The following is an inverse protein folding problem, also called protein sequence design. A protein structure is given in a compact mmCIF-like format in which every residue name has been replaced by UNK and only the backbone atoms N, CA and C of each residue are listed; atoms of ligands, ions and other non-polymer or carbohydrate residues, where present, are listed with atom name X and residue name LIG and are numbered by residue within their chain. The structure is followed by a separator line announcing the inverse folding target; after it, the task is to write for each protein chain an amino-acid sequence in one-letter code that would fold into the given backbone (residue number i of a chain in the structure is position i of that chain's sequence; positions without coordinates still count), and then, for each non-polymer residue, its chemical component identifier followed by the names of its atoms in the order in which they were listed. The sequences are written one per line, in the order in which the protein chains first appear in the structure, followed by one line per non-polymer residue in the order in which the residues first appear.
data_IF_140854278239
#
_entry.id   IF_140854278239
#
_cell.length_a   1.000
_cell.length_b   1.000
_cell.length_c   1.000
_cell.angle_alpha   90.00
_cell.angle_beta   90.00
_cell.angle_gamma   90.00
#
_symmetry.space_group_name_H-M   'P 1'
#
loop_
_entity.id
_entity.type
_entity.pdbx_description
1 polymer ?
#
# COMPACT_ATOMS: atom_id res chain seq x y z
N UNK A 1 -55.14 21.48 22.35
CA UNK A 1 -53.90 21.31 22.20
C UNK A 1 -53.63 19.92 22.81
N UNK A 2 -53.06 19.01 21.93
CA UNK A 2 -51.56 18.74 21.24
C UNK A 2 -50.84 18.05 21.99
N UNK A 3 -50.71 17.15 21.54
CA UNK A 3 -49.35 16.15 21.73
C UNK A 3 -49.91 14.38 22.13
N UNK A 4 -50.44 14.02 21.09
CA UNK A 4 -50.51 12.16 20.67
C UNK A 4 -50.36 11.95 19.43
N UNK A 5 -49.06 12.01 18.95
CA UNK A 5 -48.76 11.82 17.48
C UNK A 5 -47.17 11.29 17.79
N UNK A 6 -47.28 9.77 17.19
CA UNK A 6 -45.78 8.79 16.62
C UNK A 6 -45.41 8.35 18.18
N UNK A 7 -45.38 6.69 18.00
CA UNK A 7 -44.08 6.16 17.84
C UNK A 7 -44.76 5.00 16.89
N UNK A 8 -45.39 4.81 15.96
CA UNK A 8 -45.58 3.80 14.80
C UNK A 8 -45.07 3.65 13.54
N UNK A 9 -44.19 4.75 13.45
CA UNK A 9 -43.22 4.44 12.20
C UNK A 9 -41.71 3.61 12.73
N UNK A 10 -41.70 3.76 13.91
CA UNK A 10 -39.82 2.98 14.03
C UNK A 10 -40.72 1.64 14.46
N UNK A 11 -41.29 1.22 14.90
CA UNK A 11 -41.75 0.05 15.43
C UNK A 11 -41.99 -1.25 14.05
N UNK A 12 -42.79 -0.24 12.72
CA UNK A 12 -42.70 -1.18 11.62
C UNK A 12 -41.21 -1.78 10.75
N UNK A 13 -40.52 -0.45 10.94
CA UNK A 13 -39.21 -1.26 10.53
C UNK A 13 -38.41 -2.12 11.00
N UNK A 14 -38.29 -2.40 12.15
CA UNK A 14 -37.90 -3.56 13.20
C UNK A 14 -38.84 -4.32 13.20
N UNK A 15 -39.76 -4.99 12.30
CA UNK A 15 -40.76 -6.10 12.42
C UNK A 15 -40.17 -7.18 10.66
N UNK A 16 -40.26 -5.89 10.12
CA UNK A 16 -39.80 -6.67 8.60
C UNK A 16 -38.72 -7.18 8.37
N UNK A 17 -37.85 -6.33 9.09
CA UNK A 17 -36.01 -7.19 9.22
C UNK A 17 -35.63 -8.62 10.06
N UNK A 18 -37.04 -9.28 10.91
CA UNK A 18 -36.95 -10.39 11.34
C UNK A 18 -38.19 -11.58 11.16
N UNK A 19 -38.32 -11.30 9.49
CA UNK A 19 -39.14 -12.25 9.39
C UNK A 19 -39.00 -13.77 9.00
N UNK A 20 -39.70 -14.76 9.93
CA UNK A 20 -39.69 -15.78 10.59
C UNK A 20 -40.70 -16.34 8.84
N UNK A 21 -39.76 -17.64 8.54
CA UNK A 21 -40.72 -17.85 6.95
C UNK A 21 -41.70 -19.00 7.67
N UNK A 22 -43.06 -18.80 7.43
CA UNK A 22 -43.89 -19.88 7.41
C UNK A 22 -44.80 -19.20 6.14
N UNK A 23 -45.05 -20.21 4.80
CA UNK A 23 -46.40 -20.78 4.62
C UNK A 23 -46.93 -19.68 3.44
N UNK A 24 -46.52 -20.18 2.37
CA UNK A 24 -47.09 -19.58 0.97
C UNK A 24 -48.78 -19.33 0.56
N UNK A 25 -48.99 -17.96 0.63
CA UNK A 25 -49.96 -17.38 0.05
C UNK A 25 -49.64 -16.12 -0.33
N UNK A 26 -49.67 -15.97 -1.81
CA UNK A 26 -49.01 -14.92 -2.79
C UNK A 26 -49.92 -13.36 -2.05
N UNK A 27 -49.75 -12.78 -1.24
CA UNK A 27 -50.47 -11.80 -0.14
C UNK A 27 -50.21 -10.34 -1.43
N UNK A 28 -50.79 -10.22 -1.78
CA UNK A 28 -50.89 -9.06 -2.74
C UNK A 28 -50.34 -7.90 -1.81
N UNK A 29 -49.00 -7.59 -2.04
CA UNK A 29 -48.46 -6.33 -1.81
C UNK A 29 -49.34 -5.09 -1.92
N UNK A 30 -49.73 -4.21 -0.89
CA UNK A 30 -50.83 -2.90 -0.74
C UNK A 30 -50.11 -2.18 -1.60
N UNK A 31 -50.47 -1.23 -3.01
CA UNK A 31 -50.09 -0.60 -3.48
C UNK A 31 -49.28 0.67 -2.76
N UNK A 32 -50.01 0.94 -1.78
CA UNK A 32 -49.71 2.07 -0.59
C UNK A 32 -48.10 1.65 0.25
N UNK A 33 -47.76 0.42 0.47
CA UNK A 33 -46.55 -0.05 0.71
C UNK A 33 -45.69 -0.16 -0.38
N UNK A 34 -45.86 -0.43 -1.21
CA UNK A 34 -45.21 -0.39 -2.60
C UNK A 34 -44.44 0.57 -2.58
N UNK A 35 -45.47 1.64 -3.08
CA UNK A 35 -45.22 3.12 -3.54
C UNK A 35 -44.38 3.33 -2.28
N UNK A 36 -44.22 3.36 -1.06
CA UNK A 36 -43.66 3.75 0.42
C UNK A 36 -42.57 3.23 0.41
N UNK A 37 -42.02 2.15 -0.52
CA UNK A 37 -40.43 1.25 0.03
C UNK A 37 -39.81 1.96 -1.51
N UNK A 38 -40.71 2.34 -2.65
CA UNK A 38 -39.94 2.86 -3.89
C UNK A 38 -39.51 4.38 -3.38
N UNK A 39 -40.40 5.00 -2.52
CA UNK A 39 -40.23 6.30 -2.32
C UNK A 39 -39.26 6.53 -1.49
N UNK A 40 -38.90 5.32 -0.49
CA UNK A 40 -37.47 5.71 0.78
C UNK A 40 -36.17 5.07 -0.03
N UNK A 41 -36.31 4.12 -0.95
CA UNK A 41 -35.01 3.96 -1.41
C UNK A 41 -34.69 4.68 -2.73
N UNK A 42 -36.08 5.67 -3.28
CA UNK A 42 -35.33 6.77 -4.09
C UNK A 42 -34.68 7.53 -3.04
N UNK A 43 -35.14 7.83 -1.78
CA UNK A 43 -34.66 8.93 -1.06
C UNK A 43 -33.32 8.49 -0.55
N UNK A 44 -33.11 7.38 -0.38
CA UNK A 44 -31.82 6.99 0.05
C UNK A 44 -30.93 7.36 -1.36
N UNK A 45 -30.88 6.51 -2.37
CA UNK A 45 -30.48 6.53 -3.25
C UNK A 45 -30.01 8.35 -3.19
N UNK A 46 -30.68 8.96 -3.46
CA UNK A 46 -30.50 10.71 -3.89
C UNK A 46 -29.64 11.31 -2.49
N UNK A 47 -29.99 10.57 -1.94
CA UNK A 47 -28.99 11.16 -0.29
C UNK A 47 -27.64 10.78 -0.41
N UNK A 48 -27.76 8.94 -0.89
CA UNK A 48 -25.89 8.31 -1.38
C UNK A 48 -25.65 9.36 -2.28
N UNK A 49 -26.35 9.98 -3.56
CA UNK A 49 -25.35 10.45 -4.41
C UNK A 49 -24.98 11.94 -4.18
N UNK A 50 -25.78 12.20 -3.54
CA UNK A 50 -25.07 13.68 -2.87
C UNK A 50 -24.37 13.91 -1.96
N UNK A 51 -24.02 12.81 -1.24
CA UNK A 51 -23.42 12.40 -0.27
C UNK A 51 -21.33 12.21 -0.77
N UNK A 52 -21.78 11.40 -1.86
CA UNK A 52 -21.01 10.92 -2.90
C UNK A 52 -20.44 12.58 -3.72
N UNK A 53 -21.03 13.11 -4.47
CA UNK A 53 -20.76 14.36 -4.73
C UNK A 53 -19.88 15.07 -3.99
N UNK A 54 -20.57 15.42 -2.58
CA UNK A 54 -20.11 16.37 -1.70
C UNK A 54 -18.68 15.46 -1.28
N UNK A 55 -18.67 14.13 -1.04
CA UNK A 55 -17.17 13.53 -0.97
C UNK A 55 -16.11 14.07 -1.79
N UNK A 56 -16.70 13.76 -3.32
CA UNK A 56 -15.44 14.10 -3.79
C UNK A 56 -15.05 15.38 -4.07
N UNK A 57 -15.80 16.37 -3.90
CA UNK A 57 -15.74 18.05 -3.68
C UNK A 57 -15.08 18.18 -2.42
N UNK A 58 -15.29 17.67 -1.77
CA UNK A 58 -13.92 17.58 -0.51
C UNK A 58 -12.80 16.92 -0.40
N UNK A 59 -12.74 15.94 -1.41
CA UNK A 59 -11.24 14.86 -1.47
C UNK A 59 -10.76 15.77 -2.40
N UNK A 60 -11.15 16.10 -3.43
CA UNK A 60 -10.16 17.86 -4.28
C UNK A 60 -10.05 18.73 -3.99
N UNK A 61 -10.92 19.05 -3.32
CA UNK A 61 -10.47 20.22 -2.32
C UNK A 61 -9.35 19.85 -1.39
N UNK A 62 -9.61 19.72 -0.81
CA UNK A 62 -8.19 18.65 0.67
C UNK A 62 -6.81 18.31 0.08
N UNK A 63 -6.76 18.16 -1.05
CA UNK A 63 -5.96 17.75 -1.97
C UNK A 63 -4.88 18.19 -2.79
N UNK A 64 -3.39 18.47 -2.54
CA UNK A 64 -2.51 19.26 -3.31
C UNK A 64 -2.63 19.59 -5.16
N UNK A 65 -2.42 20.03 -5.90
CA UNK A 65 -2.63 19.92 -7.37
C UNK A 65 -2.06 19.26 -7.55
N UNK A 66 -0.69 18.40 -7.58
CA UNK A 66 -0.18 17.38 -7.52
C UNK A 66 -0.85 15.98 -7.42
N UNK A 67 -1.34 15.84 -6.00
CA UNK A 67 -2.01 14.80 -6.50
C UNK A 67 -3.60 14.35 -7.21
N UNK A 68 -4.17 15.50 -7.42
CA UNK A 68 -5.82 15.27 -8.37
C UNK A 68 -5.45 14.26 -9.37
N UNK A 69 -4.37 14.36 -9.76
CA UNK A 69 -4.61 12.47 -10.72
C UNK A 69 -4.52 11.70 -9.95
N UNK A 70 -4.54 11.10 -8.70
CA UNK A 70 -4.90 10.01 -8.01
C UNK A 70 -6.34 10.06 -7.86
N UNK A 71 -7.23 11.17 -7.54
CA UNK A 71 -8.51 11.37 -7.20
C UNK A 71 -9.20 10.96 -9.06
N UNK A 72 -8.68 11.93 -9.42
CA UNK A 72 -9.42 11.50 -10.81
C UNK A 72 -9.59 10.07 -11.21
N UNK A 73 -8.29 9.31 -10.87
CA UNK A 73 -8.20 8.05 -11.42
C UNK A 73 -8.95 7.24 -10.26
N UNK A 74 -8.96 7.41 -8.87
CA UNK A 74 -9.94 6.75 -8.48
C UNK A 74 -11.14 6.64 -8.55
N UNK A 75 -11.74 7.48 -8.87
CA UNK A 75 -13.09 7.90 -9.53
C UNK A 75 -13.44 7.07 -10.68
N UNK A 76 -12.80 7.21 -11.38
CA UNK A 76 -13.02 6.76 -13.21
C UNK A 76 -12.88 5.31 -12.46
N UNK A 77 -12.23 4.79 -11.98
CA UNK A 77 -12.37 3.27 -11.45
C UNK A 77 -13.36 3.08 -10.57
N UNK A 78 -14.07 4.13 -9.84
CA UNK A 78 -15.37 3.27 -9.21
C UNK A 78 -16.18 2.99 -10.46
N UNK A 79 -16.20 4.34 -11.07
CA UNK A 79 -17.55 4.46 -12.09
C UNK A 79 -17.37 2.89 -13.14
N UNK A 80 -16.27 2.84 -13.19
CA UNK A 80 -16.10 1.65 -14.16
C UNK A 80 -16.87 0.63 -13.13
N UNK A 81 -16.65 0.32 -11.49
CA UNK A 81 -17.05 -0.76 -11.30
C UNK A 81 -18.44 -0.51 -10.97
N UNK A 82 -18.78 0.69 -10.99
CA UNK A 82 -20.48 1.10 -10.81
C UNK A 82 -21.39 0.32 -12.34
N UNK A 83 -20.64 0.53 -13.19
CA UNK A 83 -21.21 -0.12 -14.43
C UNK A 83 -21.23 -0.83 -14.73
N UNK A 84 -19.95 -1.67 -14.14
CA UNK A 84 -20.15 -3.36 -14.15
C UNK A 84 -21.16 -3.86 -13.37
N UNK A 85 -21.56 -3.15 -12.10
CA UNK A 85 -22.54 -3.74 -11.36
C UNK A 85 -24.06 -3.21 -11.78
N UNK A 86 -24.06 -2.59 -12.63
CA UNK A 86 -25.43 -1.81 -13.22
C UNK A 86 -25.74 -2.91 -14.70
N UNK A 87 -24.39 -3.35 -15.25
CA UNK A 87 -24.49 -4.31 -16.29
C UNK A 87 -24.91 -5.88 -15.87
N UNK A 88 -24.33 -6.21 -14.59
CA UNK A 88 -24.63 -7.36 -13.60
C UNK A 88 -26.16 -7.54 -13.63
N UNK A 89 -26.95 -6.37 -12.92
CA UNK A 89 -27.72 -6.18 -13.02
C UNK A 89 -29.05 -6.52 -14.04
N UNK A 90 -28.45 -6.09 -14.94
CA UNK A 90 -28.94 -5.75 -16.36
C UNK A 90 -29.37 -7.32 -16.85
N UNK A 91 -28.13 -7.67 -16.54
CA UNK A 91 -28.11 -9.46 -17.19
C UNK A 91 -28.85 -10.30 -16.23
N UNK A 92 -28.66 -10.12 -15.28
CA UNK A 92 -29.71 -10.71 -13.99
C UNK A 92 -31.33 -10.86 -14.45
N UNK A 93 -31.97 -9.74 -15.07
CA UNK A 93 -33.16 -10.01 -15.57
C UNK A 93 -33.67 -10.07 -16.80
N UNK A 94 -32.68 -10.91 -17.43
CA UNK A 94 -32.94 -11.71 -18.60
C UNK A 94 -33.41 -12.71 -18.45
N UNK A 95 -34.31 -13.08 -19.28
CA UNK A 95 -35.06 -14.39 -19.42
C UNK A 95 -34.44 -15.80 -19.55
N UNK A 96 -33.37 -15.67 -20.51
CA UNK A 96 -32.37 -16.32 -20.85
C UNK A 96 -31.54 -16.72 -19.30
N UNK A 97 -31.30 -15.83 -18.65
CA UNK A 97 -30.11 -15.97 -17.49
C UNK A 97 -31.18 -16.96 -16.51
N UNK A 98 -32.47 -16.84 -16.17
CA UNK A 98 -33.22 -17.86 -15.44
C UNK A 98 -33.86 -18.80 -15.94
N UNK A 99 -33.50 -19.40 -17.31
CA UNK A 99 -33.70 -20.47 -17.92
C UNK A 99 -32.30 -21.20 -17.82
N UNK A 100 -31.30 -21.15 -17.70
CA UNK A 100 -30.15 -21.17 -17.64
C UNK A 100 -29.80 -21.81 -15.91
N UNK A 101 -30.27 -21.04 -14.95
CA UNK A 101 -29.93 -21.28 -13.39
C UNK A 101 -31.26 -22.65 -13.19
N UNK A 102 -32.48 -22.60 -13.81
CA UNK A 102 -33.74 -23.48 -13.59
C UNK A 102 -32.82 -24.43 -14.18
N UNK A 103 -31.92 -24.58 -15.40
CA UNK A 103 -31.24 -26.07 -15.98
C UNK A 103 -30.34 -25.97 -15.40
N UNK A 104 -29.72 -25.28 -14.67
CA UNK A 104 -28.15 -25.72 -13.88
C UNK A 104 -28.06 -26.19 -12.34
N UNK A 105 -29.38 -24.97 -11.77
CA UNK A 105 -29.57 -25.75 -10.75
C UNK A 105 -31.03 -25.85 -9.88
N UNK A 106 -32.26 -25.98 -11.24
CA UNK A 106 -33.62 -26.30 -10.69
C UNK A 106 -33.81 -25.43 -9.85
N UNK A 107 -33.54 -23.95 -9.60
CA UNK A 107 -34.44 -23.04 -8.85
C UNK A 107 -34.15 -22.08 -9.73
N UNK A 108 -35.23 -21.22 -10.49
CA UNK A 108 -35.67 -19.60 -11.36
C UNK A 108 -34.47 -18.80 -10.82
N UNK A 109 -34.14 -18.51 -9.76
CA UNK A 109 -32.96 -17.33 -9.20
C UNK A 109 -32.02 -17.22 -8.85
N UNK A 110 -31.73 -18.99 -8.63
CA UNK A 110 -30.27 -19.10 -7.91
C UNK A 110 -28.37 -18.41 -8.35
N UNK A 111 -28.91 -18.00 -9.66
CA UNK A 111 -28.04 -17.15 -10.42
C UNK A 111 -27.83 -15.81 -10.45
N UNK A 112 -28.86 -15.66 -10.11
CA UNK A 112 -29.34 -13.82 -9.22
C UNK A 112 -28.64 -13.30 -7.88
N UNK A 113 -29.04 -14.81 -6.82
CA UNK A 113 -28.74 -14.08 -6.02
C UNK A 113 -27.32 -14.71 -5.88
N UNK A 114 -26.65 -15.51 -6.37
CA UNK A 114 -25.48 -15.43 -6.28
C UNK A 114 -24.45 -14.14 -6.95
N UNK A 115 -25.19 -13.71 -8.30
CA UNK A 115 -24.78 -12.94 -8.48
C UNK A 115 -24.63 -11.38 -7.97
N UNK A 116 -26.04 -11.34 -6.98
CA UNK A 116 -25.65 -10.11 -6.34
C UNK A 116 -24.99 -10.38 -4.97
N UNK A 117 -24.72 -11.87 -5.05
CA UNK A 117 -23.61 -11.60 -4.19
C UNK A 117 -22.06 -10.98 -4.06
N UNK A 118 -21.59 -12.05 -5.06
CA UNK A 118 -20.32 -11.26 -5.94
C UNK A 118 -20.35 -10.03 -6.20
N UNK A 119 -21.22 -9.69 -6.82
CA UNK A 119 -21.55 -7.61 -6.75
C UNK A 119 -20.81 -7.25 -5.46
N UNK A 120 -21.92 -7.45 -4.55
CA UNK A 120 -21.59 -6.95 -3.21
C UNK A 120 -20.47 -6.87 -2.45
N UNK A 121 -19.51 -8.37 -2.93
CA UNK A 121 -18.36 -8.77 -2.39
C UNK A 121 -17.58 -7.70 -3.14
N UNK A 122 -17.48 -8.17 -4.42
CA UNK A 122 -16.46 -7.08 -4.85
C UNK A 122 -16.63 -5.38 -4.98
N UNK A 123 -17.78 -5.15 -4.48
CA UNK A 123 -18.03 -3.72 -4.09
C UNK A 123 -17.59 -2.99 -2.93
N UNK A 124 -17.52 -4.26 -1.62
CA UNK A 124 -16.93 -4.19 -0.50
C UNK A 124 -15.52 -4.21 -0.50
N UNK A 125 -14.84 -5.16 -1.89
CA UNK A 125 -13.67 -5.15 -2.13
C UNK A 125 -12.82 -4.14 -1.93
N UNK A 126 -13.47 -2.98 -2.96
CA UNK A 126 -13.60 -1.86 -3.71
C UNK A 126 -13.28 -0.57 -2.56
N UNK A 127 -14.12 -0.97 -2.03
CA UNK A 127 -14.38 0.18 -0.52
C UNK A 127 -13.11 -0.16 0.04
N UNK A 128 -12.78 -1.07 0.16
CA UNK A 128 -11.73 -1.12 1.24
C UNK A 128 -10.40 -0.52 0.36
N UNK A 129 -10.56 -1.01 -1.08
CA UNK A 129 -8.56 -0.40 -1.86
C UNK A 129 -9.40 0.94 -1.69
N UNK A 130 -10.34 1.80 -1.96
CA UNK A 130 -10.68 2.94 -1.94
C UNK A 130 -10.00 3.53 -0.36
N UNK A 131 -10.34 3.02 0.56
CA UNK A 131 -9.90 3.66 2.02
C UNK A 131 -8.37 3.67 2.10
N UNK A 132 -7.89 2.23 1.58
CA UNK A 132 -6.44 2.08 1.35
C UNK A 132 -5.75 2.93 0.83
N UNK A 133 -5.96 4.05 -0.64
CA UNK A 133 -5.60 4.64 -1.51
C UNK A 133 -5.81 6.03 -0.73
N UNK A 134 -6.78 6.34 -0.29
CA UNK A 134 -7.20 7.41 0.33
C UNK A 134 -6.24 7.94 1.53
N UNK A 135 -5.89 6.87 2.20
CA UNK A 135 -4.94 6.92 3.44
C UNK A 135 -3.50 7.21 2.70
N UNK A 136 -3.17 6.40 1.70
CA UNK A 136 -2.32 6.56 1.25
C UNK A 136 -1.76 7.72 0.41
N UNK A 137 -2.94 8.36 -0.21
CA UNK A 137 -2.67 9.76 -0.31
C UNK A 137 -2.38 10.75 0.29
N UNK A 138 -3.01 10.83 1.89
CA UNK A 138 -3.13 11.49 3.30
C UNK A 138 -1.72 11.02 3.50
N UNK A 139 -1.48 10.22 3.49
CA UNK A 139 0.44 10.01 4.14
C UNK A 139 1.77 10.62 2.79
N UNK A 140 1.20 10.86 1.65
CA UNK A 140 1.96 11.06 0.71
C UNK A 140 1.68 12.50 0.66
N UNK A 141 0.67 13.06 0.97
CA UNK A 141 0.52 14.74 1.40
C UNK A 141 1.25 15.11 2.45
N UNK A 142 1.62 14.90 3.82
CA UNK A 142 2.68 14.76 5.08
C UNK A 142 4.19 14.20 4.16
N UNK A 143 4.01 13.33 3.58
CA UNK A 143 5.65 13.20 2.91
C UNK A 143 5.88 14.78 2.15
N UNK A 144 4.64 14.99 1.29
CA UNK A 144 5.29 16.05 0.53
C UNK A 144 5.46 17.52 1.37
N UNK A 145 5.09 17.42 2.67
CA UNK A 145 4.81 18.66 3.50
C UNK A 145 6.44 18.55 3.74
N UNK A 146 6.95 17.48 4.60
CA UNK A 146 7.79 16.97 5.02
C UNK A 146 9.15 17.94 4.48
N UNK A 147 9.21 17.10 2.57
CA UNK A 147 9.98 17.43 1.82
C UNK A 147 10.37 19.09 1.74
N UNK A 148 9.01 19.42 1.38
CA UNK A 148 9.01 20.95 1.51
C UNK A 148 9.71 21.98 2.98
N UNK A 149 9.70 21.19 4.00
CA UNK A 149 10.42 21.42 5.11
C UNK A 149 11.79 21.34 5.20
N UNK A 150 11.98 19.96 4.45
CA UNK A 150 13.02 20.12 4.17
C UNK A 150 14.39 20.60 3.79
N UNK A 151 13.76 21.48 2.35
CA UNK A 151 14.18 22.27 1.56
C UNK A 151 14.22 23.58 1.80
N UNK A 152 13.55 23.95 2.86
CA UNK A 152 13.49 25.65 3.46
C UNK A 152 14.62 25.77 4.54
N UNK A 153 14.53 24.07 5.24
CA UNK A 153 15.74 24.15 6.18
C UNK A 153 17.11 23.75 5.72
N UNK A 154 17.46 23.51 4.16
CA UNK A 154 18.38 23.01 4.04
C UNK A 154 19.92 23.38 4.05
N UNK A 155 19.60 25.10 4.00
CA UNK A 155 20.87 25.90 4.08
C UNK A 155 20.87 26.04 5.54
N UNK A 156 20.25 25.92 6.39
CA UNK A 156 20.88 26.25 8.19
C UNK A 156 21.30 24.57 8.13
N UNK A 157 23.31 25.44 7.93
CA UNK A 157 24.07 23.87 8.38
C UNK A 157 23.96 23.58 10.20
N UNK A 158 23.78 24.58 11.31
CA UNK A 158 23.83 24.09 12.23
C UNK A 158 22.92 23.37 12.75
N UNK A 159 21.28 23.48 12.32
CA UNK A 159 20.80 22.36 12.19
C UNK A 159 20.86 20.95 11.66
N UNK A 160 21.20 20.60 10.14
CA UNK A 160 21.73 19.61 9.69
C UNK A 160 23.24 19.16 10.88
N UNK A 161 24.08 19.53 11.54
CA UNK A 161 25.21 19.29 12.72
C UNK A 161 24.14 18.94 13.64
N UNK A 162 23.01 19.65 14.19
CA UNK A 162 22.74 19.53 15.48
C UNK A 162 21.67 17.94 15.13
N UNK A 163 20.98 17.86 14.02
CA UNK A 163 20.59 16.26 14.04
C UNK A 163 21.60 15.38 13.56
N UNK A 164 22.57 15.63 13.37
CA UNK A 164 23.70 14.45 13.32
C UNK A 164 23.80 14.20 14.64
N UNK A 165 24.43 14.82 15.75
CA UNK A 165 24.56 14.85 16.65
C UNK A 165 23.20 14.60 17.77
N UNK A 166 21.97 14.44 17.44
CA UNK A 166 20.79 13.40 17.99
C UNK A 166 21.18 12.12 17.42
N UNK A 167 21.29 11.76 16.06
CA UNK A 167 20.98 10.62 15.54
C UNK A 167 22.56 9.80 16.18
N UNK A 168 23.87 9.78 16.37
CA UNK A 168 24.89 9.51 17.45
C UNK A 168 24.23 8.81 18.80
N UNK A 169 23.73 10.11 19.41
CA UNK A 169 22.88 9.72 20.93
C UNK A 169 21.77 9.14 20.99
N UNK A 170 21.35 8.60 20.32
CA UNK A 170 19.81 7.78 20.65
C UNK A 170 20.60 6.26 20.27
N UNK A 171 20.38 5.62 21.65
CA UNK A 171 20.22 4.03 21.22
C UNK A 171 19.58 3.56 20.50
N UNK A 172 19.47 2.35 19.76
CA UNK A 172 18.64 1.52 19.05
C UNK A 172 17.52 1.26 20.11
N UNK A 173 16.71 1.76 19.80
CA UNK A 173 15.48 2.03 21.04
C UNK A 173 14.60 0.46 20.20
N UNK A 174 13.74 0.82 21.23
CA UNK A 174 12.18 -0.58 20.95
C UNK A 174 11.54 0.38 19.66
N UNK A 175 12.13 1.06 18.81
CA UNK A 175 11.59 1.54 17.72
C UNK A 175 12.15 0.34 16.39
N UNK A 176 12.53 -0.66 16.59
CA UNK A 176 12.56 -1.62 16.24
C UNK A 176 11.35 -2.86 15.94
N UNK A 177 9.96 -2.15 15.98
CA UNK A 177 8.55 -2.65 16.18
C UNK A 177 7.98 -1.64 15.06
N UNK A 178 8.71 -0.16 15.03
CA UNK A 178 8.49 0.82 14.14
C UNK A 178 9.78 0.66 12.73
N UNK A 179 10.13 -0.05 12.57
CA UNK A 179 10.97 -0.23 11.20
C UNK A 179 10.85 0.95 9.96
N UNK A 180 11.29 2.19 10.73
CA UNK A 180 11.44 3.43 9.81
C UNK A 180 12.33 4.18 9.96
N UNK A 181 13.18 4.80 9.16
CA UNK A 181 14.59 5.49 9.23
C UNK A 181 13.89 6.80 10.32
N UNK A 182 15.24 7.39 10.92
CA UNK A 182 14.89 8.57 11.92
C UNK A 182 14.52 9.58 10.86
N UNK A 183 13.79 10.37 11.05
CA UNK A 183 13.51 11.71 10.43
C UNK A 183 14.24 12.98 9.87
N UNK A 184 16.13 12.66 10.91
CA UNK A 184 16.96 13.41 10.83
C UNK A 184 17.58 12.74 9.80
N UNK A 185 17.51 11.52 10.37
CA UNK A 185 18.68 10.80 8.56
C UNK A 185 18.04 10.80 7.43
N UNK A 186 16.49 10.72 6.71
CA UNK A 186 16.19 10.87 6.34
C UNK A 186 16.19 12.52 5.33
N UNK A 187 16.38 13.61 6.67
CA UNK A 187 17.02 14.97 5.94
C UNK A 187 18.71 14.85 5.37
N UNK A 188 19.38 14.01 6.29
CA UNK A 188 19.81 13.98 5.95
C UNK A 188 20.53 13.73 4.19
N UNK A 189 20.29 12.02 3.85
CA UNK A 189 19.63 11.68 2.60
C UNK A 189 18.88 12.82 1.61
N UNK A 190 18.24 12.90 2.16
CA UNK A 190 17.38 14.08 1.65
C UNK A 190 18.00 15.31 0.53
N UNK A 191 19.15 15.98 1.68
CA UNK A 191 20.17 16.73 1.58
C UNK A 191 21.22 16.22 0.14
N UNK A 192 21.69 15.12 0.91
CA UNK A 192 22.65 14.44 -0.61
C UNK A 192 22.29 14.61 -1.76
N UNK A 193 21.34 13.69 -1.75
CA UNK A 193 20.12 13.32 -3.26
C UNK A 193 20.20 14.98 -3.67
N UNK A 194 19.99 16.01 -3.08
CA UNK A 194 19.27 17.22 -3.73
C UNK A 194 20.79 17.72 -4.38
N UNK A 195 22.11 17.82 -3.71
CA UNK A 195 22.86 18.26 -4.31
C UNK A 195 23.73 17.48 -5.40
N UNK A 196 23.43 16.15 -5.29
CA UNK A 196 23.91 15.18 -6.42
C UNK A 196 22.92 15.51 -7.85
N UNK A 197 22.08 15.70 -7.23
CA UNK A 197 20.86 16.02 -8.46
C UNK A 197 21.58 17.81 -9.24
N UNK A 198 21.15 18.55 -8.83
CA UNK A 198 21.65 19.82 -9.38
C UNK A 198 23.20 20.10 -9.71
N UNK A 199 24.24 19.08 -9.34
CA UNK A 199 25.50 18.78 -9.46
C UNK A 199 25.65 18.15 -11.00
N UNK A 200 24.72 17.14 -11.47
CA UNK A 200 25.30 16.26 -12.24
C UNK A 200 24.07 16.86 -13.16
N UNK A 201 22.95 17.38 -13.20
CA UNK A 201 22.15 18.12 -14.51
C UNK A 201 22.30 19.31 -14.25
N UNK A 202 23.38 19.87 -13.81
CA UNK A 202 23.98 21.72 -14.20
C UNK A 202 22.78 22.69 -14.44
N UNK A 203 22.11 21.83 -12.93
CA UNK A 203 20.74 23.40 -12.64
C UNK A 203 21.00 24.08 -12.07
N UNK A 204 20.29 25.38 -12.17
CA UNK A 204 20.13 26.27 -10.86
C UNK A 204 19.80 26.22 -9.49
N UNK A 205 20.81 25.94 -8.83
CA UNK A 205 21.00 25.78 -7.03
C UNK A 205 19.70 26.27 -6.70
N UNK A 206 18.80 27.21 -7.19
CA UNK A 206 17.64 27.68 -6.43
C UNK A 206 16.11 27.04 -6.98
N UNK A 207 16.71 25.43 -7.81
CA UNK A 207 16.12 24.86 -8.08
C UNK A 207 14.72 24.38 -6.92
N UNK A 208 13.41 24.01 -6.61
CA UNK A 208 12.85 23.56 -5.62
C UNK A 208 12.71 21.73 -5.94
N UNK A 209 13.40 20.97 -5.15
CA UNK A 209 14.17 19.52 -5.37
C UNK A 209 12.81 19.17 -4.86
N UNK A 210 11.97 19.84 -3.60
CA UNK A 210 10.95 19.62 -2.99
C UNK A 210 9.33 18.99 -4.08
N UNK A 211 9.32 20.28 -4.60
CA UNK A 211 7.65 20.56 -5.54
C UNK A 211 8.78 19.25 -6.68
N UNK A 212 9.43 19.09 -7.00
CA UNK A 212 9.82 17.89 -8.13
C UNK A 212 9.34 16.64 -7.65
N UNK A 213 9.45 16.22 -6.80
CA UNK A 213 9.46 14.88 -5.97
C UNK A 213 7.93 14.81 -5.20
N UNK A 214 7.02 15.80 -5.23
CA UNK A 214 5.80 16.04 -5.15
C UNK A 214 4.63 15.68 -6.64
N UNK A 215 5.41 15.77 -7.60
CA UNK A 215 4.78 16.03 -8.67
C UNK A 215 5.10 14.55 -8.75
N UNK A 216 6.02 13.77 -9.18
CA UNK A 216 6.49 12.51 -8.88
C UNK A 216 5.94 11.54 -7.97
N UNK A 217 5.77 12.10 -6.51
CA UNK A 217 4.79 11.08 -5.95
C UNK A 217 3.41 11.37 -6.26
N UNK A 218 2.92 12.29 -6.27
CA UNK A 218 1.06 12.40 -7.31
C UNK A 218 0.75 11.16 -8.37
N UNK A 219 2.34 11.66 -9.49
CA UNK A 219 2.19 10.01 -10.98
C UNK A 219 2.56 8.86 -9.62
N UNK A 220 2.80 8.11 -9.10
CA UNK A 220 3.43 7.15 -8.67
C UNK A 220 2.12 6.58 -8.03
N UNK A 221 1.52 7.65 -7.16
CA UNK A 221 0.34 7.20 -6.31
C UNK A 221 -1.10 7.15 -7.03
N UNK A 222 -1.02 7.60 -8.56
CA UNK A 222 -2.02 7.64 -9.45
C UNK A 222 -1.55 6.33 -10.33
N UNK A 223 -0.91 6.12 -10.56
CA UNK A 223 -0.46 4.62 -11.18
C UNK A 223 -0.75 3.41 -10.17
N UNK A 224 -0.47 4.06 -9.05
CA UNK A 224 -0.95 2.84 -7.53
C UNK A 224 -2.02 2.49 -7.75
N UNK A 225 -2.89 3.23 -8.26
CA UNK A 225 -4.41 3.65 -8.05
C UNK A 225 -4.99 2.59 -9.24
N UNK A 226 -4.20 3.13 -10.79
CA UNK A 226 -5.05 2.10 -11.64
C UNK A 226 -4.73 0.84 -11.56
N UNK A 227 -5.88 0.22 -12.17
CA UNK A 227 -5.59 -1.29 -12.14
C UNK A 227 -5.41 -1.75 -14.00
N UNK A 228 -4.24 -1.85 -14.28
CA UNK A 228 -4.04 -2.38 -15.76
C UNK A 228 -4.49 -3.46 -15.94
N UNK A 229 -5.48 -3.67 -17.17
CA UNK A 229 -5.70 -4.96 -17.50
C UNK A 229 -4.59 -6.32 -17.15
N UNK A 230 -3.68 -6.54 -17.60
CA UNK A 230 -2.79 -7.07 -16.43
C UNK A 230 -2.91 -8.02 -15.20
N UNK A 231 -3.45 -6.90 -14.73
CA UNK A 231 -3.76 -7.23 -12.82
C UNK A 231 -4.98 -7.86 -12.89
N UNK A 232 -6.27 -7.86 -13.90
CA UNK A 232 -7.17 -8.22 -14.24
C UNK A 232 -7.19 -9.61 -14.52
N UNK A 233 -6.16 -10.07 -15.70
CA UNK A 233 -5.60 -11.16 -15.62
C UNK A 233 -5.00 -12.22 -14.69
N UNK A 234 -4.36 -11.45 -14.14
CA UNK A 234 -3.39 -12.14 -13.18
C UNK A 234 -4.52 -12.76 -11.40
N UNK A 235 -5.40 -11.58 -11.36
CA UNK A 235 -6.61 -12.08 -10.23
C UNK A 235 -7.51 -13.41 -10.92
N UNK A 236 -7.70 -13.22 -12.32
CA UNK A 236 -8.77 -14.37 -12.59
C UNK A 236 -7.83 -15.82 -12.37
N UNK A 237 -7.01 -15.66 -12.68
CA UNK A 237 -6.03 -16.66 -12.63
C UNK A 237 -6.15 -17.52 -11.27
N UNK A 238 -5.97 -15.93 -10.59
CA UNK A 238 -5.47 -16.05 -8.80
C UNK A 238 -6.75 -16.99 -8.44
N UNK A 239 -8.17 -16.77 -8.88
CA UNK A 239 -9.31 -17.15 -8.23
C UNK A 239 -9.68 -18.36 -8.94
N UNK A 240 -9.24 -18.64 -9.81
CA UNK A 240 -8.79 -20.06 -10.65
C UNK A 240 -8.02 -21.21 -9.92
N UNK A 241 -6.99 -20.72 -9.13
CA UNK A 241 -6.57 -21.58 -8.38
C UNK A 241 -7.08 -21.86 -7.34
N UNK A 242 -7.33 -20.54 -6.38
CA UNK A 242 -8.32 -20.80 -5.31
C UNK A 242 -9.53 -21.40 -5.01
N UNK A 243 -10.19 -21.52 -6.47
CA UNK A 243 -11.32 -22.63 -6.92
C UNK A 243 -10.82 -24.15 -6.64
N UNK A 244 -10.45 -24.27 -7.35
CA UNK A 244 -9.37 -25.89 -7.38
C UNK A 244 -8.90 -25.95 -6.10
N UNK A 245 -8.30 -25.56 -5.26
CA UNK A 245 -7.91 -25.31 -4.08
C UNK A 245 -8.99 -25.56 -2.99
N UNK A 246 -10.23 -24.64 -3.16
CA UNK A 246 -11.62 -25.46 -2.29
C UNK A 246 -12.30 -26.17 -2.76
N UNK A 247 -11.74 -27.05 -4.29
CA UNK A 247 -12.74 -28.18 -4.34
C UNK A 247 -11.71 -29.68 -3.88
N UNK A 248 -10.03 -29.42 -3.10
CA UNK A 248 -9.44 -30.45 -3.07
C UNK A 248 -9.24 -30.48 -1.19
N UNK A 249 -9.22 -29.25 -0.69
CA UNK A 249 -9.29 -29.08 0.71
C UNK A 249 -10.37 -28.88 1.00
N UNK A 250 -10.42 -29.80 2.68
CA UNK A 250 -11.32 -28.96 3.81
C UNK A 250 -11.21 -27.92 4.10
N UNK A 251 -12.40 -27.23 4.80
CA UNK A 251 -12.90 -25.78 5.22
C UNK A 251 -11.81 -25.24 6.00
N UNK A 252 -11.18 -26.43 7.19
CA UNK A 252 -10.09 -26.01 8.39
C UNK A 252 -8.76 -26.02 7.77
N UNK A 253 -8.03 -26.47 6.89
CA UNK A 253 -7.44 -26.58 5.68
C UNK A 253 -7.43 -25.28 5.28
N UNK A 254 -8.25 -24.55 4.65
CA UNK A 254 -8.86 -23.45 4.13
C UNK A 254 -8.44 -22.31 4.29
N UNK A 255 -9.10 -22.50 5.43
CA UNK A 255 -9.11 -21.37 6.77
C UNK A 255 -7.68 -20.89 7.16
N UNK A 256 -6.51 -21.77 7.36
CA UNK A 256 -5.18 -22.01 7.68
C UNK A 256 -4.63 -20.92 6.13
N UNK A 257 -4.83 -21.63 5.40
CA UNK A 257 -4.17 -21.25 4.13
C UNK A 257 -4.62 -19.73 3.77
N UNK A 258 -5.96 -19.44 3.87
CA UNK A 258 -6.06 -18.15 4.11
C UNK A 258 -5.49 -16.86 4.69
N UNK A 259 -5.48 -17.50 6.13
CA UNK A 259 -4.47 -16.36 7.25
C UNK A 259 -2.98 -16.73 6.75
N UNK A 260 -2.37 -17.66 6.48
CA UNK A 260 -1.49 -17.62 5.59
C UNK A 260 -0.49 -16.86 4.60
N UNK A 261 -1.53 -16.95 3.55
CA UNK A 261 -1.87 -15.81 2.41
C UNK A 261 -1.88 -14.52 3.01
N UNK A 262 -2.55 -14.59 3.94
CA UNK A 262 -2.44 -12.83 4.87
C UNK A 262 -1.43 -12.47 5.13
N UNK A 263 -0.89 -13.44 5.87
CA UNK A 263 0.87 -13.01 6.41
C UNK A 263 1.91 -13.02 5.24
N UNK A 264 1.64 -13.78 4.04
CA UNK A 264 2.52 -13.28 2.75
C UNK A 264 2.45 -11.99 2.51
N UNK A 265 1.58 -10.93 2.53
CA UNK A 265 1.48 -9.98 1.89
C UNK A 265 2.23 -8.69 2.95
N UNK A 266 2.60 -8.44 4.43
CA UNK A 266 3.08 -7.77 4.98
C UNK A 266 4.52 -8.53 4.30
N UNK A 267 4.92 -9.40 4.53
CA UNK A 267 6.18 -10.42 4.56
C UNK A 267 6.69 -9.82 2.85
N UNK A 268 6.10 -9.67 1.81
CA UNK A 268 6.25 -9.24 0.65
C UNK A 268 6.44 -7.59 0.36
N UNK A 269 5.82 -6.89 1.26
CA UNK A 269 5.88 -5.80 1.30
C UNK A 269 7.24 -4.91 2.22
N UNK A 270 7.19 -5.73 3.36
CA UNK A 270 8.66 -5.28 4.16
C UNK A 270 9.93 -6.14 3.06
N UNK A 271 9.42 -7.29 2.01
CA UNK A 271 10.77 -7.69 0.93
C UNK A 271 11.06 -6.40 0.02
N UNK A 272 10.34 -5.69 -0.44
CA UNK A 272 9.97 -4.83 -1.63
C UNK A 272 10.78 -3.91 -0.99
N UNK A 273 10.29 -3.21 0.13
CA UNK A 273 10.86 -1.72 1.47
C UNK A 273 12.30 -2.43 1.40
N UNK A 274 12.65 -3.53 2.05
CA UNK A 274 14.09 -3.42 2.63
C UNK A 274 15.09 -3.81 1.10
N UNK A 275 14.61 -3.97 -0.27
CA UNK A 275 15.13 -3.56 -1.46
C UNK A 275 14.87 -2.60 -1.95
N UNK A 276 14.39 -1.38 -1.66
CA UNK A 276 14.18 0.36 -1.90
C UNK A 276 15.17 0.57 -1.20
N UNK A 277 15.03 0.41 0.03
CA UNK A 277 16.10 0.90 0.73
C UNK A 277 17.62 0.19 0.41
N UNK A 278 17.98 -0.44 0.31
CA UNK A 278 18.88 -1.21 -0.27
C UNK A 278 19.40 -0.11 -1.49
N UNK A 279 18.79 -0.45 -2.31
CA UNK A 279 18.80 0.65 -3.76
C UNK A 279 18.78 2.34 -3.41
N UNK A 280 18.31 2.79 -2.53
CA UNK A 280 18.17 4.15 -2.06
C UNK A 280 19.64 4.58 -1.13
N UNK A 281 20.01 3.45 -0.46
CA UNK A 281 21.40 3.95 -0.08
C UNK A 281 22.66 3.80 -1.07
N UNK A 282 22.81 2.85 -1.75
CA UNK A 282 23.65 3.05 -3.22
C UNK A 282 23.85 4.26 -3.76
N UNK A 283 22.65 4.88 -3.73
CA UNK A 283 22.98 5.67 -4.78
C UNK A 283 23.00 6.71 -4.14
N UNK A 284 23.23 6.58 -3.05
CA UNK A 284 23.21 8.18 -2.07
C UNK A 284 25.33 8.29 -2.09
N UNK A 285 25.88 9.12 -2.59
CA UNK A 285 27.18 9.54 -2.29
C UNK A 285 27.99 9.31 -0.83
N UNK A 286 28.32 8.21 -0.45
CA UNK A 286 28.49 8.32 1.16
C UNK A 286 29.82 9.17 1.79
N UNK A 287 30.70 10.00 0.46
CA UNK A 287 31.52 10.86 0.79
C UNK A 287 30.68 12.04 0.67
N UNK A 288 30.14 12.44 0.61
CA UNK A 288 28.89 13.58 0.58
C UNK A 288 28.07 13.70 2.31
N UNK A 289 27.87 12.06 2.40
CA UNK A 289 27.02 12.15 4.24
C UNK A 289 28.71 12.19 4.82
N UNK A 290 30.01 12.41 4.66
CA UNK A 290 30.95 12.38 5.57
C UNK A 290 31.50 13.95 5.85
N UNK A 291 31.56 15.14 4.47
CA UNK A 291 31.58 16.33 4.61
C UNK A 291 31.01 17.37 5.56
N UNK A 292 29.83 17.47 6.41
CA UNK A 292 28.97 17.34 7.51
C UNK A 292 30.16 16.94 8.76
N UNK A 293 30.92 15.65 8.63
CA UNK A 293 32.23 15.27 9.96
C UNK A 293 33.07 16.20 9.79
N UNK A 294 33.59 16.75 8.77
CA UNK A 294 35.02 17.49 8.34
C UNK A 294 35.27 18.97 8.94
N UNK A 295 33.80 19.42 9.49
CA UNK A 295 33.66 21.17 10.16
C UNK A 295 33.15 20.87 11.87
N UNK A 296 33.37 19.28 12.12
CA UNK A 296 32.66 19.44 13.54
C UNK A 296 33.51 19.29 14.43
N UNK A 297 33.26 19.62 15.72
CA UNK A 297 34.41 19.66 17.07
C UNK A 297 34.45 18.11 17.18
N UNK A 298 35.50 17.72 18.36
CA UNK A 298 36.23 16.78 18.86
C UNK A 298 35.46 16.16 18.94
N UNK A 299 34.20 15.27 19.37
CA UNK A 299 33.14 14.34 19.89
C UNK A 299 33.02 13.76 18.21
N UNK A 300 32.77 14.86 17.36
CA UNK A 300 32.54 13.95 15.81
C UNK A 300 34.36 13.21 15.80
N UNK A 301 35.23 13.58 15.51
CA UNK A 301 36.09 13.34 15.33
C UNK A 301 36.13 11.67 15.69
N UNK A 302 35.97 11.57 16.88
CA UNK A 302 35.73 9.91 17.52
C UNK A 302 34.83 9.19 16.57
N UNK A 303 33.99 9.74 16.04
CA UNK A 303 32.92 9.10 15.21
C UNK A 303 33.43 8.77 13.84
N UNK A 304 33.69 10.39 13.31
CA UNK A 304 34.68 10.02 11.85
C UNK A 304 35.67 9.02 12.40
N UNK A 305 36.53 8.66 13.32
CA UNK A 305 37.33 7.39 12.85
C UNK A 305 36.87 6.11 13.52
N UNK A 306 35.65 5.95 13.91
CA UNK A 306 34.81 5.46 13.52
C UNK A 306 34.13 4.74 12.18
N UNK A 307 34.22 5.77 11.70
CA UNK A 307 33.58 5.10 10.01
C UNK A 307 34.79 5.07 9.09
N UNK A 308 35.73 6.06 9.28
CA UNK A 308 37.09 5.54 8.81
C UNK A 308 37.79 4.05 8.97
N UNK A 309 37.33 3.60 10.46
CA UNK A 309 37.92 1.94 10.88
C UNK A 309 36.63 1.19 10.28
N UNK A 310 35.49 1.05 10.16
CA UNK A 310 34.72 0.35 9.58
C UNK A 310 34.54 0.02 8.07
N UNK A 311 34.93 1.15 7.08
CA UNK A 311 35.16 1.13 5.75
C UNK A 311 36.57 0.61 5.44
N UNK A 312 37.47 0.66 6.67
CA UNK A 312 38.83 -0.23 6.19
C UNK A 312 38.75 -1.70 6.67
N UNK A 313 37.22 -2.02 7.88
CA UNK A 313 37.66 -3.39 8.29
C UNK A 313 36.51 -4.08 6.99
N UNK A 314 35.73 -3.53 5.70
CA UNK A 314 35.06 -3.71 5.04
C UNK A 314 35.97 -4.07 3.72
N UNK A 315 36.99 -3.05 3.24
CA UNK A 315 37.79 -3.24 2.58
C UNK A 315 38.79 -4.56 2.90
N UNK A 316 39.48 -4.80 3.98
CA UNK A 316 40.12 -6.17 4.64
C UNK A 316 39.10 -7.33 3.83
N UNK A 317 37.65 -7.09 4.75
CA UNK A 317 36.57 -8.32 4.22
C UNK A 317 36.35 -8.85 2.83
N UNK A 318 36.18 -7.60 1.94
CA UNK A 318 36.06 -7.67 0.59
C UNK A 318 37.26 -8.14 -0.32
N UNK A 319 38.54 -8.22 0.18
CA UNK A 319 39.57 -8.53 -0.25
C UNK A 319 40.22 -9.60 0.07
N UNK A 320 39.41 -10.05 0.88
CA UNK A 320 39.25 -11.72 2.20
C UNK A 320 38.80 -12.31 0.93
N UNK A 321 37.15 -11.85 0.49
CA UNK A 321 35.91 -12.33 0.18
C UNK A 321 36.48 -12.81 -1.61
N UNK A 322 37.12 -11.66 -2.17
CA UNK A 322 37.67 -11.61 -3.45
C UNK A 322 38.36 -12.89 -4.02
N UNK A 323 38.62 -13.76 -2.63
CA UNK A 323 39.70 -15.20 -2.94
C UNK A 323 38.42 -16.46 -2.38
N UNK A 324 37.64 -16.27 -1.72
CA UNK A 324 36.82 -17.53 -1.65
C UNK A 324 35.30 -17.43 -1.71
N UNK A 325 34.71 -18.49 -2.14
CA UNK A 325 33.15 -18.63 -1.82
C UNK A 325 32.50 -18.12 -0.90
N UNK A 326 31.63 -17.32 -0.71
CA UNK A 326 30.78 -16.92 0.21
C UNK A 326 29.81 -18.27 1.21
N UNK A 327 30.34 -19.17 2.09
CA UNK A 327 29.69 -20.18 2.28
C UNK A 327 29.13 -19.02 3.97
N UNK A 328 28.41 -18.10 3.78
CA UNK A 328 27.95 -17.38 4.73
C UNK A 328 26.45 -17.76 4.99
N UNK A 329 25.79 -17.98 6.33
CA UNK A 329 24.73 -18.97 6.49
C UNK A 329 23.89 -17.97 5.81
N UNK A 330 23.07 -18.27 5.01
CA UNK A 330 21.77 -17.80 3.64
C UNK A 330 20.58 -17.24 4.63
N UNK A 331 20.17 -18.06 5.88
CA UNK A 331 19.29 -17.85 6.40
C UNK A 331 19.67 -16.46 7.28
N UNK A 332 20.79 -16.24 7.96
CA UNK A 332 21.14 -14.98 8.78
C UNK A 332 21.52 -14.11 7.93
N UNK A 333 21.88 -14.04 6.50
CA UNK A 333 21.26 -13.23 5.30
C UNK A 333 19.94 -12.38 5.34
N UNK A 334 19.15 -13.87 4.93
CA UNK A 334 17.86 -13.54 5.07
C UNK A 334 16.73 -13.00 6.25
N UNK A 335 17.46 -13.20 7.42
CA UNK A 335 17.25 -12.84 8.37
C UNK A 335 17.71 -11.19 8.87
N UNK A 336 19.07 -10.93 8.20
CA UNK A 336 19.62 -9.66 8.64
C UNK A 336 19.07 -8.61 7.37
N UNK A 337 18.26 -9.08 6.23
CA UNK A 337 17.65 -8.48 5.52
C UNK A 337 15.94 -8.29 5.63
N UNK A 338 15.65 -9.07 6.52
CA UNK A 338 14.46 -8.59 7.26
C UNK A 338 14.68 -7.57 8.50
N UNK A 339 15.40 -8.19 9.15
CA UNK A 339 15.90 -7.36 10.73
C UNK A 339 16.71 -6.10 10.16
N UNK A 340 16.36 -4.90 10.33
CA UNK A 340 16.97 -3.60 10.39
C UNK A 340 17.32 -3.36 11.39
N UNK A 341 18.57 -3.89 12.07
CA UNK A 341 19.20 -3.92 12.97
C UNK A 341 19.76 -2.61 13.08
N UNK A 342 19.21 -1.24 13.35
CA UNK A 342 20.18 0.30 13.13
C UNK A 342 20.19 0.39 12.01
N UNK A 343 19.43 2.03 11.89
CA UNK A 343 19.70 2.59 10.62
C UNK A 343 20.83 3.46 11.44
N UNK A 344 22.34 2.41 11.71
CA UNK A 344 23.17 3.65 12.35
C UNK A 344 23.72 3.93 10.85
N UNK A 345 24.40 5.06 10.35
CA UNK A 345 24.68 5.28 9.43
C UNK A 345 26.38 4.58 8.84
N UNK A 346 27.15 4.60 10.29
CA UNK A 346 28.35 3.20 10.63
C UNK A 346 28.28 1.97 10.23
N UNK A 347 27.15 1.53 10.57
CA UNK A 347 26.65 0.04 9.93
C UNK A 347 26.37 0.17 8.62
N UNK A 348 25.84 0.66 8.47
CA UNK A 348 25.56 1.54 6.71
C UNK A 348 26.75 1.34 6.00
N UNK A 349 27.39 2.11 6.08
CA UNK A 349 29.17 2.20 5.46
C UNK A 349 29.78 1.03 5.98
N UNK A 350 29.93 0.49 7.19
CA UNK A 350 30.05 -0.98 7.09
C UNK A 350 29.48 -2.24 6.19
N UNK A 351 28.30 -2.07 6.14
CA UNK A 351 28.11 -3.29 5.12
C UNK A 351 28.17 -2.71 3.53
N UNK A 352 28.13 -1.47 3.02
CA UNK A 352 27.91 -1.05 1.85
C UNK A 352 29.18 -0.37 1.00
N UNK A 353 30.06 0.03 1.83
CA UNK A 353 31.40 0.92 1.70
C UNK A 353 31.10 2.21 1.50
N UNK A 354 31.64 3.08 0.78
CA UNK A 354 32.00 4.78 0.86
C UNK A 354 31.46 5.13 -0.74
N UNK A 355 31.82 3.89 -1.15
CA UNK A 355 31.43 3.89 -2.55
C UNK A 355 30.45 3.19 -3.18
N UNK A 356 29.14 3.49 -3.47
CA UNK A 356 28.34 2.72 -4.91
C UNK A 356 29.63 1.73 -5.76
N UNK A 357 29.42 0.22 -5.63
CA UNK A 357 30.04 -0.69 -6.57
C UNK A 357 29.65 -0.60 -8.02
N UNK A 358 28.80 -0.03 -8.12
CA UNK A 358 27.62 -0.53 -9.77
C UNK A 358 27.96 1.10 -10.18
N UNK A 359 28.11 1.00 -11.28
CA UNK A 359 27.98 2.14 -12.67
C UNK A 359 26.57 2.50 -13.02
N UNK A 360 26.35 3.43 -13.78
CA UNK A 360 25.35 3.88 -14.25
C UNK A 360 24.28 3.05 -15.05
N UNK A 361 25.17 1.80 -15.84
CA UNK A 361 24.87 0.90 -16.55
C UNK A 361 23.58 0.01 -16.30
N UNK A 362 24.89 -0.06 -14.70
CA UNK A 362 24.02 -1.65 -14.35
C UNK A 362 23.22 -1.24 -13.50
N UNK A 363 22.77 -0.03 -12.31
CA UNK A 363 21.67 0.06 -11.45
C UNK A 363 20.32 -0.21 -11.46
N UNK A 364 20.15 -0.67 -13.33
CA UNK A 364 18.93 -1.55 -13.21
C UNK A 364 18.84 -3.32 -12.68
N UNK A 365 20.10 -3.63 -12.77
CA UNK A 365 20.05 -5.30 -12.41
C UNK A 365 19.87 -5.15 -10.93
N UNK A 366 19.73 -3.90 -9.77
CA UNK A 366 19.30 -4.04 -8.40
C UNK A 366 17.77 -4.39 -8.40
N UNK A 367 17.23 -3.74 -9.35
CA UNK A 367 15.82 -3.25 -9.08
C UNK A 367 15.32 -5.44 -9.57
N UNK A 368 13.73 -6.00 -8.74
CA UNK A 368 13.19 -7.24 -9.43
C UNK A 368 13.42 -7.77 -11.02
N UNK A 369 14.18 -8.25 -10.92
CA UNK A 369 13.97 -9.45 -12.83
C UNK A 369 14.75 -8.00 -13.51
N UNK A 370 15.99 -7.21 -12.41
CA UNK A 370 16.48 -6.18 -13.22
C UNK A 370 17.94 -6.62 -14.38
N UNK A 371 18.28 -7.70 -14.64
CA UNK A 371 18.97 -8.29 -15.42
C UNK A 371 18.50 -9.16 -16.16
N UNK A 372 17.22 -8.92 -16.82
CA UNK A 372 16.65 -9.56 -18.02
C UNK A 372 15.75 -8.84 -18.70
N UNK A 373 15.53 -7.18 -17.75
CA UNK A 373 14.58 -6.01 -17.86
C UNK A 373 15.34 -4.64 -18.61
N UNK A 374 14.89 -3.93 -19.32
CA UNK A 374 15.11 -2.66 -19.55
C UNK A 374 15.09 -1.90 -18.25
N UNK A 375 16.13 -0.91 -18.44
CA UNK A 375 16.02 -0.09 -17.26
C UNK A 375 14.65 0.87 -16.36
N UNK A 376 14.07 0.73 -17.72
CA UNK A 376 12.71 1.34 -17.13
C UNK A 376 11.49 0.54 -16.57
N UNK A 377 11.71 -0.41 -17.27
CA UNK A 377 10.89 -1.92 -16.86
C UNK A 377 11.35 -2.45 -15.66
N UNK A 378 12.22 -2.90 -14.82
CA UNK A 378 12.52 -2.88 -13.39
C UNK A 378 11.81 -2.38 -12.79
N UNK A 379 12.08 -0.81 -12.68
CA UNK A 379 11.36 -0.25 -11.60
C UNK A 379 9.87 -0.43 -12.02
N UNK A 380 9.00 -0.51 -13.43
CA UNK A 380 7.66 -0.34 -12.92
C UNK A 380 7.27 -1.97 -12.51
N UNK A 381 7.67 -3.09 -12.89
CA UNK A 381 7.60 -4.64 -12.38
C UNK A 381 7.64 -4.20 -10.70
N UNK A 382 8.34 -3.56 -10.15
CA UNK A 382 8.12 -3.12 -8.79
C UNK A 382 7.76 -2.59 -7.99
N UNK A 383 7.13 -1.61 -8.75
CA UNK A 383 5.45 -0.71 -8.79
C UNK A 383 4.10 -1.43 -9.03
N UNK A 384 4.24 -2.63 -9.74
CA UNK A 384 2.96 -3.28 -9.87
C UNK A 384 3.13 -4.63 -8.96
N UNK A 385 3.99 -5.00 -8.27
CA UNK A 385 4.68 -5.87 -6.91
C UNK A 385 3.83 -5.33 -5.71
N UNK A 386 3.66 -3.61 -5.40
CA UNK A 386 3.38 -2.63 -4.41
C UNK A 386 1.92 -2.74 -4.95
N UNK A 387 1.46 -2.75 -6.22
CA UNK A 387 0.03 -2.69 -6.26
C UNK A 387 -0.56 -4.20 -6.21
N UNK A 388 -0.08 -5.18 -6.39
CA UNK A 388 -0.53 -6.17 -6.10
C UNK A 388 -0.61 -6.58 -4.28
N UNK A 389 0.20 -6.00 -3.67
CA UNK A 389 0.43 -6.20 -2.33
C UNK A 389 -0.92 -5.47 -1.66
N UNK A 390 -1.28 -4.53 -2.43
CA UNK A 390 -2.17 -3.30 -2.10
C UNK A 390 -3.86 -4.10 -1.99
N UNK A 391 -3.61 -4.62 -3.27
CA UNK A 391 -4.84 -4.86 -3.66
C UNK A 391 -5.58 -6.39 -2.81
N UNK A 392 -4.95 -7.46 -3.15
CA UNK A 392 -4.71 -8.55 -2.42
C UNK A 392 -4.92 -8.60 -0.59
N UNK A 393 -4.53 -7.15 -0.55
CA UNK A 393 -4.66 -6.74 0.94
C UNK A 393 -6.25 -6.82 1.27
N UNK A 394 -6.60 -5.87 0.32
CA UNK A 394 -8.05 -5.46 0.38
C UNK A 394 -8.88 -6.71 0.45
N UNK A 395 -8.69 -7.62 -0.51
CA UNK A 395 -9.30 -8.86 -1.04
C UNK A 395 -9.52 -9.75 0.41
N UNK A 396 -8.33 -9.64 0.79
CA UNK A 396 -8.04 -10.64 2.03
C UNK A 396 -9.12 -9.80 3.01
N UNK A 397 -9.07 -8.76 3.10
CA UNK A 397 -9.91 -8.10 4.30
C UNK A 397 -11.54 -7.94 3.63
N UNK A 398 -11.22 -8.22 3.04
CA UNK A 398 -12.98 -8.28 2.60
C UNK A 398 -13.71 -10.07 2.61
N UNK A 399 -12.29 -11.01 2.05
CA UNK A 399 -13.43 -12.23 2.49
C UNK A 399 -12.42 -12.27 4.15
N UNK A 400 -11.77 -11.88 4.98
CA UNK A 400 -11.67 -11.92 6.48
C UNK A 400 -13.13 -11.40 6.83
N UNK A 401 -13.95 -10.20 6.49
CA UNK A 401 -15.01 -9.77 6.90
C UNK A 401 -16.30 -10.59 6.78
N UNK A 402 -16.11 -10.88 5.19
CA UNK A 402 -17.61 -11.44 4.59
C UNK A 402 -18.06 -12.72 4.85
N UNK A 403 -17.04 -13.72 4.69
CA UNK A 403 -16.67 -15.67 5.15
C UNK A 403 -16.06 -15.51 6.10
N UNK A 404 -14.93 -15.15 6.24
CA UNK A 404 -14.32 -15.95 7.65
C UNK A 404 -14.36 -15.78 9.25
N UNK A 405 -14.75 -14.24 9.62
CA UNK A 405 -15.35 -13.97 10.85
C UNK A 405 -16.60 -14.92 10.85
N UNK A 406 -17.57 -14.21 10.30
CA UNK A 406 -18.63 -14.88 10.88
C UNK A 406 -18.69 -16.54 10.62
N UNK A 407 -17.43 -16.81 9.96
CA UNK A 407 -17.74 -18.33 9.97
C UNK A 407 -17.68 -19.00 11.39
N UNK A 408 -16.55 -18.27 11.66
CA UNK A 408 -15.99 -18.60 13.60
C UNK A 408 -16.50 -17.95 14.71
N UNK A 409 -17.18 -16.98 14.27
CA UNK A 409 -18.29 -16.49 15.41
C UNK A 409 -19.48 -17.64 15.41
N UNK A 410 -19.98 -17.99 13.97
CA UNK A 410 -21.24 -19.05 14.08
C UNK A 410 -20.63 -20.57 15.01
N UNK A 411 -19.20 -20.70 14.65
CA UNK A 411 -17.94 -22.06 15.27
C UNK A 411 -18.63 -22.00 16.57
N UNK A 412 -17.77 -21.03 17.10
CA UNK A 412 -17.98 -20.37 18.25
C UNK A 412 -19.14 -20.86 19.17
N UNK A 413 -21.16 -20.01 18.50
CA UNK A 413 -22.00 -19.87 19.14
C UNK A 413 -22.28 -21.51 19.53
N UNK A 414 -21.98 -22.36 18.12
CA UNK A 414 -22.18 -24.06 18.43
C UNK A 414 -21.84 -24.38 19.12
N UNK A 415 -20.82 -24.00 20.12
CA UNK A 415 -19.88 -24.52 21.02
C UNK A 415 -18.65 -25.60 20.54
N UNK A 416 -18.47 -25.77 19.21
CA UNK A 416 -17.25 -26.35 18.65
C UNK A 416 -15.96 -25.95 18.75
N UNK A 417 -16.01 -24.80 19.01
CA UNK A 417 -14.71 -23.94 19.00
C UNK A 417 -14.96 -23.19 20.56
N UNK A 418 -13.75 -23.37 21.20
CA UNK A 418 -13.70 -22.16 22.38
C UNK A 418 -13.31 -20.86 22.25
N UNK A 419 -14.45 -20.16 22.94
CA UNK A 419 -14.72 -18.31 22.35
C UNK A 419 -13.15 -17.98 22.48
N UNK A 420 -12.16 -18.34 23.44
CA UNK A 420 -11.08 -17.34 23.82
C UNK A 420 -10.47 -17.18 22.44
N UNK A 421 -10.63 -19.22 21.64
CA UNK A 421 -9.83 -19.48 20.54
C UNK A 421 -10.34 -18.53 19.52
N UNK A 422 -11.24 -18.83 19.01
CA UNK A 422 -12.67 -18.01 18.35
C UNK A 422 -11.67 -16.06 18.09
N UNK A 423 -11.64 -15.61 19.42
CA UNK A 423 -10.79 -14.32 19.37
C UNK A 423 -9.41 -13.96 19.46
N UNK A 424 -8.64 -14.99 19.50
CA UNK A 424 -7.29 -15.89 19.26
C UNK A 424 -7.13 -15.50 17.77
N UNK A 425 -7.94 -16.04 16.80
CA UNK A 425 -8.05 -16.55 15.57
C UNK A 425 -8.55 -15.09 14.87
N UNK A 426 -9.35 -14.67 15.00
CA UNK A 426 -9.53 -13.16 14.46
C UNK A 426 -8.62 -12.38 14.81
N UNK A 427 -8.11 -12.00 15.79
CA UNK A 427 -6.56 -11.20 16.15
C UNK A 427 -5.80 -11.46 15.26
N UNK A 428 -5.21 -12.56 15.19
CA UNK A 428 -4.53 -12.92 14.37
C UNK A 428 -4.65 -12.56 12.87
N UNK A 429 -5.57 -12.93 12.28
CA UNK A 429 -6.29 -12.63 10.97
C UNK A 429 -6.51 -11.34 11.09
N UNK A 430 -6.25 -10.10 12.17
CA UNK A 430 -6.57 -8.63 11.56
C UNK A 430 -4.90 -8.34 11.92
N UNK A 431 -3.98 -8.78 11.84
CA UNK A 431 -2.55 -8.13 12.02
C UNK A 431 -2.14 -7.98 10.93
N UNK A 432 -2.06 -8.75 10.01
CA UNK A 432 -2.14 -8.70 8.33
C UNK A 432 -2.03 -7.45 7.83
N UNK A 433 -3.54 -7.05 7.62
CA UNK A 433 -3.67 -5.91 7.36
C UNK A 433 -3.21 -4.81 7.95
N UNK A 434 -3.07 -4.58 9.04
CA UNK A 434 -2.82 -3.72 10.06
C UNK A 434 -1.56 -3.08 9.43
N UNK A 435 -0.23 -4.39 9.43
CA UNK A 435 1.05 -4.09 9.22
C UNK A 435 1.22 -3.88 7.80
N UNK A 436 0.47 -4.43 6.98
CA UNK A 436 0.31 -3.71 5.06
C UNK A 436 0.14 -1.99 5.32
N UNK A 437 -0.99 -1.65 5.85
CA UNK A 437 -1.40 -0.65 6.22
C UNK A 437 -0.40 0.79 6.77
N UNK A 438 0.16 0.10 7.73
CA UNK A 438 1.40 1.05 8.11
C UNK A 438 2.63 0.76 7.08
N UNK A 439 3.22 -0.51 6.59
CA UNK A 439 4.56 -0.44 5.79
C UNK A 439 3.85 0.29 4.41
N UNK A 440 3.06 0.11 3.66
CA UNK A 440 3.00 0.09 2.29
C UNK A 440 3.21 1.97 1.96
N UNK A 441 2.50 2.78 2.90
CA UNK A 441 3.03 4.47 2.48
C UNK A 441 4.86 4.49 2.61
N UNK A 442 4.84 3.71 3.21
CA UNK A 442 7.03 4.05 3.18
C UNK A 442 7.25 3.54 2.18
N UNK A 443 6.71 2.27 1.37
CA UNK A 443 7.43 1.34 0.74
C UNK A 443 7.33 2.52 -0.51
N UNK A 444 6.13 2.95 -0.63
CA UNK A 444 5.77 4.12 -1.47
C UNK A 444 6.94 5.21 -1.70
N UNK A 445 7.04 5.93 -0.54
CA UNK A 445 8.32 6.88 -0.45
C UNK A 445 9.66 6.07 -1.07
N UNK A 446 9.72 5.55 -0.68
CA UNK A 446 10.79 4.75 -0.89
C UNK A 446 11.49 4.63 -2.40
N UNK A 447 10.53 3.78 -3.01
CA UNK A 447 9.92 3.46 -4.11
C UNK A 447 10.54 5.01 -5.23
N UNK A 448 9.41 5.85 -5.04
CA UNK A 448 8.99 7.41 -5.44
C UNK A 448 10.54 7.79 -5.49
N UNK A 449 11.67 8.11 -4.00
CA UNK A 449 13.24 8.24 -4.18
C UNK A 449 13.65 7.78 -5.05
N UNK A 450 13.81 6.41 -5.12
CA UNK A 450 14.48 5.58 -6.08
C UNK A 450 14.48 5.20 -7.14
N UNK A 451 13.11 5.68 -7.76
CA UNK A 451 12.95 5.45 -9.11
C UNK A 451 13.24 7.17 -9.79
N UNK A 452 12.77 7.89 -8.92
CA UNK A 452 13.23 9.19 -9.43
C UNK A 452 14.88 9.35 -9.69
N UNK A 453 15.87 8.98 -8.70
CA UNK A 453 16.89 8.59 -8.68
C UNK A 453 17.63 8.54 -10.29
N UNK A 454 17.18 7.04 -10.29
CA UNK A 454 17.38 6.74 -11.48
C UNK A 454 16.73 7.74 -12.83
N UNK A 455 16.39 8.36 -12.73
CA UNK A 455 15.89 9.02 -13.91
C UNK A 455 16.82 10.46 -13.63
N UNK A 456 16.73 10.89 -12.69
CA UNK A 456 17.57 12.09 -12.43
C UNK A 456 19.20 11.96 -12.80
N UNK A 457 19.79 11.01 -13.20
CA UNK A 457 20.53 10.43 -13.93
C UNK A 457 20.43 10.47 -15.37
N UNK A 458 19.59 11.10 -16.41
CA UNK A 458 19.01 10.94 -17.19
C UNK A 458 18.59 12.50 -17.65
N UNK A 459 19.28 13.23 -18.60
CA UNK A 459 19.41 14.72 -18.97
C UNK A 459 18.51 15.03 -19.54
N UNK A 460 17.86 13.88 -20.57
CA UNK A 460 16.36 14.45 -21.51
C UNK A 460 15.26 14.00 -20.35
N UNK A 461 14.78 13.21 -19.69
CA UNK A 461 13.74 13.03 -18.11
C UNK A 461 14.03 14.36 -17.33
N UNK A 462 15.17 15.07 -16.94
CA UNK A 462 15.75 16.17 -16.20
C UNK A 462 14.77 17.26 -17.17
N UNK A 463 15.54 17.22 -18.33
CA UNK A 463 15.23 18.55 -18.79
C UNK A 463 13.62 18.55 -19.00
N UNK A 464 12.99 17.65 -19.72
CA UNK A 464 11.50 17.22 -19.24
C UNK A 464 10.89 17.47 -17.80
N UNK A 465 11.62 16.90 -16.93
CA UNK A 465 11.00 18.18 -15.60
C UNK A 465 10.85 19.35 -15.29
N UNK A 466 12.33 19.42 -15.59
CA UNK A 466 12.56 21.16 -15.52
C UNK A 466 11.76 22.04 -16.04
N UNK A 467 11.31 21.68 -17.49
CA UNK A 467 10.30 22.51 -18.39
C UNK A 467 8.26 22.13 -17.73
N UNK A 468 8.45 20.97 -17.10
CA UNK A 468 6.94 21.07 -16.61
C UNK A 468 6.66 21.83 -15.39
N UNK A 469 7.78 22.19 -14.30
CA UNK A 469 7.68 23.26 -12.99
C UNK A 469 8.12 24.72 -13.68
#
# INVERSE_FOLDING_TARGET
MLLSGRPAIACITLACFLGEARGEEEEEIPYIVASGTVMVILTIMVAFSVLFENLREKLEEATSASLQPVIRSLFAELTLLGFIGLSLFLLDKLDAVHALSEDMFGEDDAIGEISESVHMALFLVMVIFLGTVLELIRIGTNVSFRWQRWEENILDQELIYDNLRTLTKKPASLANFQYGEHDEFQMLIYSALRRDFISHANIDPHFNFSEYLTVLLGKVLAEIVEVPAGTWLGLWIFMSVAWICNMIFDKEILAVFIIILGWLIPIKTRLIHGKLLSIKFDLVDHAELEKPFDHADVEMEETRHKFTEADKLLRSQNAVQAGGQLKGNVLKAFFNYFNSDSYEPIRLIARYGTKSPYDHETHHHRWWDGENKEPKEAALFTLDLMRYCLLFNSIYVAVCLLVFFPSIMKAAATEEISLHLAYAIIFFGCIPPVMTWTSAPRTVQAYVITSTLANMRNDRVVEQGVRRM
#
